data_IF_122371532356
#
_entry.id   IF_122371532356
#
_cell.length_a   1.000
_cell.length_b   1.000
_cell.length_c   1.000
_cell.angle_alpha   90.00
_cell.angle_beta   90.00
_cell.angle_gamma   90.00
#
_symmetry.space_group_name_H-M   'P 1'
#
loop_
_entity.id
_entity.type
_entity.pdbx_description
1 polymer ?
#
# COMPACT_ATOMS: atom_id res chain seq x y z
N UNK A 1 6.05 -20.32 -14.74
CA UNK A 1 5.13 -20.57 -13.34
C UNK A 1 4.27 -19.98 -12.67
N UNK A 2 2.82 -20.78 -12.69
CA UNK A 2 1.80 -19.42 -11.94
C UNK A 2 2.41 -19.23 -10.73
N UNK A 3 2.21 -17.84 -10.79
CA UNK A 3 2.18 -17.45 -9.65
C UNK A 3 1.02 -17.91 -8.93
N UNK A 4 1.46 -18.25 -7.34
CA UNK A 4 0.38 -18.34 -6.20
C UNK A 4 -0.03 -16.56 -6.02
N UNK A 5 -1.40 -16.42 -6.67
CA UNK A 5 -2.11 -15.13 -5.99
C UNK A 5 -2.76 -15.51 -4.88
N UNK A 6 -2.44 -14.41 -4.00
CA UNK A 6 -3.33 -14.05 -3.00
C UNK A 6 -4.97 -13.60 -2.98
N UNK A 7 -5.86 -14.27 -2.26
CA UNK A 7 -7.26 -13.60 -2.76
C UNK A 7 -7.71 -12.58 -1.73
N UNK A 8 -6.34 -11.42 -0.93
CA UNK A 8 -6.42 -10.59 -0.31
C UNK A 8 -6.36 -9.45 -0.89
N UNK A 9 -7.02 -8.04 -1.19
CA UNK A 9 -7.01 -7.07 -1.89
C UNK A 9 -5.79 -5.91 -1.00
N UNK A 10 -4.91 -5.40 -1.90
CA UNK A 10 -4.26 -4.77 -1.87
C UNK A 10 -4.06 -3.18 -2.22
N UNK A 11 -3.86 -2.48 -0.71
CA UNK A 11 -3.77 -1.12 -1.11
C UNK A 11 -2.21 -0.72 -1.01
N UNK A 12 -2.21 0.31 -1.63
CA UNK A 12 -0.56 0.40 -2.13
C UNK A 12 -0.60 2.28 -1.43
N UNK A 13 -0.11 2.79 -0.86
CA UNK A 13 0.10 3.85 -0.34
C UNK A 13 0.55 4.79 -0.98
N UNK A 14 0.65 6.02 -1.68
CA UNK A 14 0.95 6.73 -2.79
C UNK A 14 1.05 7.93 -2.72
N UNK A 15 2.34 8.94 -2.11
CA UNK A 15 1.70 10.37 -2.01
C UNK A 15 2.52 11.24 -3.18
N UNK A 16 2.91 10.52 -3.90
CA UNK A 16 4.27 10.72 -5.10
C UNK A 16 3.53 10.69 -6.85
N UNK A 17 2.74 11.78 -7.13
CA UNK A 17 1.50 11.71 -8.40
C UNK A 17 2.58 10.96 -9.33
N UNK A 18 3.99 11.81 -9.71
CA UNK A 18 4.77 11.15 -10.46
C UNK A 18 4.90 9.47 -10.53
N UNK A 19 5.08 8.67 -9.02
CA UNK A 19 5.30 7.39 -8.80
C UNK A 19 3.63 6.66 -8.79
N UNK A 20 3.08 7.57 -8.52
CA UNK A 20 1.68 6.92 -8.87
C UNK A 20 1.08 6.57 -10.50
N UNK A 21 1.20 7.44 -11.34
CA UNK A 21 1.36 7.94 -12.67
C UNK A 21 2.02 6.64 -13.51
N UNK A 22 3.11 6.59 -12.72
CA UNK A 22 4.39 5.62 -13.43
C UNK A 22 3.88 4.32 -13.61
N UNK A 23 3.10 3.85 -11.93
CA UNK A 23 3.06 2.12 -11.08
C UNK A 23 1.91 2.42 -12.32
N UNK A 24 0.48 2.91 -12.07
CA UNK A 24 -0.65 2.79 -12.84
C UNK A 24 -0.17 2.10 -14.32
N UNK A 25 0.21 2.97 -15.01
CA UNK A 25 0.27 2.45 -15.99
C UNK A 25 1.35 0.92 -16.20
N UNK A 26 2.02 1.03 -15.39
CA UNK A 26 3.39 -0.22 -15.01
C UNK A 26 2.32 -1.68 -15.23
N UNK A 27 1.75 -1.67 -14.10
CA UNK A 27 0.73 -2.46 -13.42
C UNK A 27 0.15 -3.23 -15.05
N UNK A 28 -0.32 -2.29 -15.84
CA UNK A 28 -1.05 -2.91 -17.06
C UNK A 28 0.08 -3.43 -18.31
N UNK A 29 1.24 -3.28 -17.74
CA UNK A 29 2.53 -3.67 -19.00
C UNK A 29 3.58 -4.56 -18.97
N UNK A 30 3.42 -5.04 -17.07
CA UNK A 30 4.72 -5.72 -16.87
C UNK A 30 4.57 -7.31 -17.24
N UNK A 31 3.72 -7.68 -17.81
CA UNK A 31 3.56 -9.30 -18.21
C UNK A 31 2.46 -9.22 -18.97
N UNK A 32 3.21 -9.69 -20.52
CA UNK A 32 2.12 -10.07 -21.83
C UNK A 32 1.00 -10.85 -21.22
N UNK A 33 1.10 -11.65 -20.86
CA UNK A 33 0.22 -12.74 -19.96
C UNK A 33 -0.31 -12.36 -18.35
N UNK A 34 0.45 -11.31 -17.88
CA UNK A 34 -0.24 -10.93 -16.89
C UNK A 34 -1.36 -9.78 -17.08
N UNK A 35 -2.48 -9.80 -16.02
CA UNK A 35 -3.51 -8.78 -15.88
C UNK A 35 -3.37 -8.68 -14.34
N UNK A 36 -3.43 -7.27 -13.92
CA UNK A 36 -3.29 -7.08 -12.47
C UNK A 36 -4.72 -5.93 -12.52
N UNK A 37 -5.46 -6.36 -11.82
CA UNK A 37 -6.62 -5.31 -11.56
C UNK A 37 -6.31 -4.22 -10.86
N UNK A 38 -6.30 -2.75 -11.33
CA UNK A 38 -6.21 -2.47 -10.37
C UNK A 38 -7.33 -1.03 -10.54
N UNK A 39 -6.91 0.13 -9.71
CA UNK A 39 -8.13 1.49 -9.57
C UNK A 39 -7.16 2.50 -8.27
N UNK A 40 -7.26 3.41 -9.27
CA UNK A 40 -6.30 4.98 -8.27
C UNK A 40 -7.81 5.52 -7.85
N UNK A 41 -7.42 6.04 -6.43
CA UNK A 41 -8.56 6.67 -6.03
C UNK A 41 -7.98 7.63 -5.66
N UNK A 42 -8.21 8.85 -6.08
CA UNK A 42 -7.36 9.75 -6.09
C UNK A 42 -8.49 11.38 -5.47
N UNK A 43 -9.57 10.56 -4.90
CA UNK A 43 -10.38 11.65 -4.31
C UNK A 43 -10.90 10.69 -2.79
N UNK A 44 -10.99 11.43 -1.38
CA UNK A 44 -11.22 10.92 -0.64
C UNK A 44 -13.01 10.31 -0.34
N UNK A 45 -13.61 11.28 -1.28
CA UNK A 45 -15.27 11.24 -0.92
C UNK A 45 -15.46 10.50 -1.79
N UNK A 46 -15.06 9.60 -2.49
CA UNK A 46 -15.40 7.97 -3.39
C UNK A 46 -16.22 7.34 -2.20
N UNK A 47 -17.27 7.26 -2.42
CA UNK A 47 -18.38 6.22 -1.84
C UNK A 47 -17.80 5.17 -2.12
N UNK A 48 -16.84 4.32 -1.59
CA UNK A 48 -16.27 3.23 -1.64
C UNK A 48 -17.40 1.90 -1.40
N UNK A 49 -18.06 2.16 -0.38
CA UNK A 49 -19.29 1.13 0.00
C UNK A 49 -19.99 0.58 -1.11
N UNK A 50 -20.48 1.17 -2.05
CA UNK A 50 -21.33 0.83 -2.73
C UNK A 50 -20.67 0.16 -4.23
N UNK A 51 -19.57 0.39 -4.86
CA UNK A 51 -18.96 -0.02 -5.49
C UNK A 51 -18.10 -0.97 -5.28
N UNK A 52 -18.40 -2.48 -6.14
CA UNK A 52 -16.82 -3.03 -6.69
C UNK A 52 -15.60 -2.24 -7.14
N UNK A 53 -14.26 -2.50 -5.68
CA UNK A 53 -13.61 -2.05 -6.07
C UNK A 53 -12.36 -2.71 -6.53
N UNK A 54 -11.94 -2.61 -7.31
CA UNK A 54 -10.69 -3.26 -8.21
C UNK A 54 -9.93 -3.68 -6.57
N UNK A 55 -8.88 -5.51 -6.87
CA UNK A 55 -8.09 -6.11 -5.51
C UNK A 55 -6.89 -5.22 -5.08
N UNK A 56 -6.75 -4.41 -6.45
CA UNK A 56 -5.32 -4.00 -6.34
C UNK A 56 -5.73 -2.19 -6.07
N UNK A 57 -5.33 -1.28 -5.23
CA UNK A 57 -5.73 -0.17 -5.14
C UNK A 57 -4.64 0.74 -4.86
N UNK A 58 -4.36 2.02 -5.84
CA UNK A 58 -3.37 2.88 -5.51
C UNK A 58 -4.21 4.15 -4.93
N UNK A 59 -3.27 5.11 -4.25
CA UNK A 59 -3.96 5.79 -2.80
C UNK A 59 -3.11 6.40 -2.36
N UNK A 60 -3.30 8.11 -2.30
CA UNK A 60 -2.44 8.55 -1.32
C UNK A 60 -3.32 8.21 -0.06
N UNK A 61 -4.44 8.06 0.11
CA UNK A 61 -5.04 8.06 1.50
C UNK A 61 -5.46 6.15 2.09
N UNK A 62 -5.91 6.44 3.15
CA UNK A 62 -6.37 5.17 3.56
C UNK A 62 -7.73 4.84 3.18
N UNK A 63 -8.77 3.88 2.55
CA UNK A 63 -10.11 4.02 2.18
C UNK A 63 -10.69 3.81 3.52
N UNK A 64 -12.09 4.23 3.80
CA UNK A 64 -12.61 3.81 4.71
C UNK A 64 -12.84 1.90 4.90
N UNK A 65 -13.28 1.53 5.92
CA UNK A 65 -13.57 0.36 5.92
C UNK A 65 -12.66 -0.86 5.37
N UNK A 66 -10.98 -0.04 4.96
CA UNK A 66 -10.70 -0.82 3.98
C UNK A 66 -10.02 -2.41 5.05
N UNK A 67 -9.69 -3.25 4.34
CA UNK A 67 -9.50 -4.63 5.24
C UNK A 67 -8.41 -5.35 3.86
N UNK A 68 -7.33 -5.75 4.54
CA UNK A 68 -6.31 -6.13 3.43
C UNK A 68 -5.10 -5.61 3.56
N UNK A 69 -3.83 -6.00 2.51
CA UNK A 69 -2.88 -5.75 3.23
C UNK A 69 -2.17 -4.51 2.44
N UNK A 70 -1.61 -3.84 3.26
CA UNK A 70 -1.10 -2.43 3.08
C UNK A 70 0.33 -2.32 2.46
N UNK A 71 1.00 -2.29 1.05
CA UNK A 71 1.93 -1.81 0.75
C UNK A 71 2.49 -0.29 0.87
N UNK A 72 3.08 -0.26 1.88
CA UNK A 72 3.69 1.65 2.06
C UNK A 72 4.97 2.32 1.50
N UNK A 73 4.49 2.93 0.35
CA UNK A 73 6.01 3.60 -0.13
C UNK A 73 5.89 5.48 0.28
N UNK A 74 5.58 5.57 1.46
CA UNK A 74 5.37 7.00 1.70
C UNK A 74 5.97 7.01 2.95
N UNK A 75 6.64 7.98 3.36
CA UNK A 75 7.84 8.06 4.42
C UNK A 75 7.00 8.31 6.25
N UNK A 76 5.79 8.37 5.53
CA UNK A 76 5.01 8.12 7.04
C UNK A 76 4.61 6.97 6.98
N UNK A 77 4.56 5.91 8.76
CA UNK A 77 3.96 4.55 9.15
C UNK A 77 2.22 4.88 8.60
N UNK A 78 2.38 3.74 8.54
CA UNK A 78 0.75 3.58 7.81
C UNK A 78 -0.58 4.25 8.91
N UNK A 79 0.24 4.03 10.64
CA UNK A 79 -0.63 3.86 11.19
C UNK A 79 -1.35 5.88 11.32
N UNK A 80 -0.22 6.55 10.77
CA UNK A 80 -0.91 8.28 10.55
C UNK A 80 -2.08 7.83 9.40
N UNK A 81 -2.29 7.24 8.50
CA UNK A 81 -3.49 6.83 7.20
C UNK A 81 -4.91 6.08 8.14
N UNK A 82 -4.36 5.17 9.21
CA UNK A 82 -5.13 4.11 9.20
C UNK A 82 -6.46 5.85 10.52
N UNK A 83 -4.75 6.44 11.44
CA UNK A 83 -6.04 6.85 12.41
C UNK A 83 -6.37 8.30 11.36
N UNK A 84 -6.56 8.89 9.91
CA UNK A 84 -6.88 10.04 9.31
C UNK A 84 -8.41 9.12 8.64
N UNK A 85 -8.78 7.89 8.78
CA UNK A 85 -9.50 6.78 8.26
C UNK A 85 -10.69 6.37 9.70
N UNK A 86 -11.79 5.60 8.82
CA UNK A 86 -12.72 5.09 9.86
C UNK A 86 -13.24 3.63 9.50
N UNK A 87 -12.65 3.18 10.53
CA UNK A 87 -12.61 1.74 10.83
C UNK A 87 -11.73 0.85 9.92
N UNK A 88 -10.66 1.37 9.29
CA UNK A 88 -9.87 0.74 8.78
C UNK A 88 -9.06 -0.52 9.40
N UNK A 89 -8.72 -1.73 9.24
CA UNK A 89 -8.06 -2.77 9.46
C UNK A 89 -6.95 -3.41 8.54
N UNK A 90 -5.86 -2.82 8.46
CA UNK A 90 -4.94 -3.66 7.72
C UNK A 90 -4.52 -5.16 8.33
N UNK A 91 -4.13 -6.12 7.53
CA UNK A 91 -4.81 -7.17 8.24
C UNK A 91 -3.19 -7.58 7.87
N UNK A 92 -2.00 -6.95 7.25
CA UNK A 92 -0.74 -7.11 6.84
C UNK A 92 -0.26 -5.61 6.29
N UNK A 93 1.13 -4.80 7.05
CA UNK A 93 1.94 -3.79 6.49
C UNK A 93 3.59 -4.23 5.88
N UNK A 94 3.52 -3.87 4.48
CA UNK A 94 4.63 -4.48 3.60
C UNK A 94 5.12 -2.58 3.97
N UNK A 95 6.67 -2.26 3.63
CA UNK A 95 7.33 -1.14 3.92
C UNK A 95 8.25 -1.47 2.87
N UNK A 96 8.49 -1.23 1.98
CA UNK A 96 9.23 -0.70 1.17
C UNK A 96 10.34 0.45 1.05
N UNK A 97 11.84 -0.30 1.14
CA UNK A 97 13.14 0.75 1.47
C UNK A 97 13.88 0.80 0.46
N UNK A 98 14.20 2.08 -0.48
CA UNK A 98 14.89 2.11 -1.16
C UNK A 98 16.60 2.00 -0.61
N UNK A 99 17.86 1.33 -1.43
CA UNK A 99 19.25 1.49 -0.75
C UNK A 99 19.59 2.69 -0.46
N UNK A 100 19.19 3.43 -0.15
CA UNK A 100 19.96 4.85 -0.03
C UNK A 100 19.70 5.37 1.15
N UNK A 101 20.32 6.30 1.77
CA UNK A 101 20.66 6.33 3.30
C UNK A 101 19.83 7.25 3.80
N UNK A 102 18.71 7.77 2.77
CA UNK A 102 17.71 8.86 3.48
C UNK A 102 16.52 7.40 3.70
N UNK A 103 16.12 7.24 2.71
CA UNK A 103 14.99 5.75 2.80
C UNK A 103 15.49 5.13 3.97
N UNK A 104 16.57 4.77 3.96
CA UNK A 104 17.06 3.56 5.36
C UNK A 104 16.78 4.34 6.32
N UNK A 105 17.22 5.41 6.61
CA UNK A 105 16.68 5.89 8.00
C UNK A 105 15.61 6.34 8.12
N UNK A 106 14.35 6.60 7.58
CA UNK A 106 13.37 6.28 7.76
C UNK A 106 12.37 5.66 7.37
N UNK A 107 12.94 4.11 7.26
CA UNK A 107 12.60 2.98 7.43
C UNK A 107 12.92 2.38 8.65
N UNK A 108 13.93 2.69 9.30
CA UNK A 108 14.60 2.69 10.60
C UNK A 108 13.14 3.51 11.79
N UNK A 109 13.06 4.80 11.56
CA UNK A 109 11.63 5.37 12.40
C UNK A 109 10.74 5.14 12.17
N UNK A 110 10.58 4.03 10.67
CA UNK A 110 8.75 4.01 10.99
C UNK A 110 9.10 2.58 11.39
N UNK A 111 9.94 1.58 11.71
CA UNK A 111 10.47 0.34 12.37
C UNK A 111 10.14 0.42 13.39
N UNK A 112 10.94 1.75 14.31
CA UNK A 112 10.61 2.40 16.02
C UNK A 112 9.18 2.67 15.91
N UNK A 113 8.59 3.07 15.28
CA UNK A 113 7.13 3.21 15.08
C UNK A 113 5.98 2.47 15.97
N UNK A 114 6.47 0.89 14.64
CA UNK A 114 5.70 -0.24 14.38
C UNK A 114 6.11 -1.27 15.52
N UNK A 115 7.49 -1.14 16.35
CA UNK A 115 7.97 -1.76 17.67
C UNK A 115 6.63 -1.62 18.91
N UNK A 116 6.70 -0.19 18.90
CA UNK A 116 6.24 0.91 19.95
C UNK A 116 4.57 0.25 20.36
N UNK A 117 4.28 -0.26 18.68
CA UNK A 117 2.41 -0.41 18.64
C UNK A 117 2.56 -1.66 18.39
N UNK A 118 3.73 -2.55 18.81
CA UNK A 118 3.43 -3.99 19.12
C UNK A 118 3.02 -4.95 17.91
N UNK A 119 3.75 -4.11 16.67
CA UNK A 119 3.81 -5.39 15.42
C UNK A 119 4.45 -6.40 15.60
N UNK A 120 4.35 -7.36 14.84
CA UNK A 120 5.39 -8.62 14.58
C UNK A 120 5.85 -7.96 13.37
N UNK A 121 7.87 -7.68 13.91
CA UNK A 121 8.62 -7.30 12.45
C UNK A 121 9.53 -8.27 11.81
N UNK A 122 9.55 -7.93 10.77
CA UNK A 122 10.19 -8.88 9.57
C UNK A 122 11.20 -8.12 8.63
N UNK A 123 12.55 -8.46 8.17
CA UNK A 123 12.86 -7.78 7.38
C UNK A 123 13.38 -8.78 6.32
N UNK A 124 13.29 -8.62 4.84
CA UNK A 124 13.24 -9.61 4.03
C UNK A 124 14.42 -8.40 2.94
N UNK A 125 15.24 -9.53 2.64
CA UNK A 125 16.17 -8.56 1.47
C UNK A 125 15.44 -9.50 -0.26
N UNK A 126 15.09 -8.37 -1.05
CA UNK A 126 13.97 -9.07 -2.37
C UNK A 126 15.10 -8.52 -3.29
#
# INVERSE_FOLDING_TARGET
TALNKSNQSLLILIDDDELLAMLDKALWVQEAASFIPHQCLLDADTDINYKALAPVLLSPYMPANFKGMVLNTTIHPVSTFISATINAQPTRVLELIKPDATSVQEGRHKYKSYQKLGYELSHFNV
#
